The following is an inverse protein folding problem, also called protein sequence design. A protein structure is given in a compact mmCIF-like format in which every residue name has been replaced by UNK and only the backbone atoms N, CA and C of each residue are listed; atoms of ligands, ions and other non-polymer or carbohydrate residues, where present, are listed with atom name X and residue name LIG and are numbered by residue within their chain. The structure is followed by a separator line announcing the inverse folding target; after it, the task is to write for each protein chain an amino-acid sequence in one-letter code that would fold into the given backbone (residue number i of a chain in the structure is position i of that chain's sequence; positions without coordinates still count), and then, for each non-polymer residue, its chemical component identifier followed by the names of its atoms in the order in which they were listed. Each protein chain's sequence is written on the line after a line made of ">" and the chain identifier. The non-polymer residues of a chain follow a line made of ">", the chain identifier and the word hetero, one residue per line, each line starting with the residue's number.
data_IF_567252271766
#
_entry.id   IF_567252271766
#
_cell.length_a   1.000
_cell.length_b   1.000
_cell.length_c   1.000
_cell.angle_alpha   90.00
_cell.angle_beta   90.00
_cell.angle_gamma   90.00
#
_symmetry.space_group_name_H-M   'P 1'
#
loop_
_entity.id
_entity.type
_entity.pdbx_description
1 polymer ?
#
# COMPACT_ATOMS: atom_id res chain seq x y z
N UNK A 1 -14.39 -12.83 -16.34
CA UNK A 1 -14.41 -12.50 -14.89
C UNK A 1 -15.44 -11.55 -15.01
N UNK A 2 -16.54 -11.38 -13.59
CA UNK A 2 -17.03 -10.23 -14.18
C UNK A 2 -16.95 -8.92 -12.92
N UNK A 3 -17.85 -7.91 -12.79
CA UNK A 3 -17.63 -6.72 -12.07
C UNK A 3 -17.39 -6.99 -10.60
N UNK A 4 -15.98 -6.58 -10.43
CA UNK A 4 -15.49 -6.39 -9.12
C UNK A 4 -14.78 -7.41 -8.32
N UNK A 5 -14.41 -8.48 -9.66
CA UNK A 5 -13.43 -9.75 -9.46
C UNK A 5 -12.00 -9.28 -9.14
N UNK A 6 -11.54 -7.98 -9.67
CA UNK A 6 -10.46 -7.11 -9.48
C UNK A 6 -10.33 -7.11 -8.10
N UNK A 7 -11.44 -6.55 -7.39
CA UNK A 7 -11.64 -5.90 -5.97
C UNK A 7 -11.47 -6.81 -5.24
N UNK A 8 -12.15 -8.20 -5.32
CA UNK A 8 -11.78 -9.64 -4.47
C UNK A 8 -10.26 -10.13 -4.37
N UNK A 9 -9.46 -9.70 -6.15
CA UNK A 9 -8.24 -10.15 -5.73
C UNK A 9 -7.63 -9.14 -5.26
N UNK A 10 -7.68 -7.93 -5.35
CA UNK A 10 -6.90 -7.31 -4.53
C UNK A 10 -6.66 -6.83 -2.60
N UNK A 11 -8.27 -7.07 -2.59
CA UNK A 11 -8.56 -7.29 -1.18
C UNK A 11 -7.85 -8.65 -0.72
N UNK A 12 -7.89 -9.82 -1.15
CA UNK A 12 -7.25 -10.65 -0.81
C UNK A 12 -5.38 -10.75 -0.78
N UNK A 13 -5.44 -10.15 -2.34
CA UNK A 13 -3.78 -10.06 -2.12
C UNK A 13 -2.90 -9.12 -1.09
N UNK A 14 -3.67 -7.84 -0.72
CA UNK A 14 -3.81 -7.06 0.47
C UNK A 14 -3.60 -7.41 1.34
N UNK A 15 -4.45 -8.46 2.16
CA UNK A 15 -4.46 -8.70 3.10
C UNK A 15 -3.51 -10.17 3.67
N UNK A 16 -2.80 -10.55 2.70
CA UNK A 16 -1.78 -11.69 2.70
C UNK A 16 -0.91 -11.18 3.58
N UNK A 17 0.15 -11.85 4.45
CA UNK A 17 1.21 -11.75 5.31
C UNK A 17 2.73 -11.58 4.09
N UNK A 18 3.27 -10.61 3.98
CA UNK A 18 4.52 -11.02 3.00
C UNK A 18 5.89 -10.93 4.07
N UNK A 19 6.69 -12.43 3.76
CA UNK A 19 7.75 -12.72 4.28
C UNK A 19 9.00 -11.31 4.09
N UNK A 20 8.68 -10.46 2.95
CA UNK A 20 9.80 -9.45 2.37
C UNK A 20 9.14 -8.16 3.31
N UNK A 21 8.11 -8.32 3.49
CA UNK A 21 7.44 -7.08 4.58
C UNK A 21 7.63 -7.78 5.95
N UNK A 22 8.80 -8.26 6.10
CA UNK A 22 8.85 -8.95 7.83
C UNK A 22 7.57 -9.08 8.42
N UNK A 23 6.85 -10.21 7.16
CA UNK A 23 5.50 -10.76 7.51
C UNK A 23 4.12 -9.64 7.79
N UNK A 24 4.08 -8.36 7.14
CA UNK A 24 3.31 -7.47 7.24
C UNK A 24 2.36 -7.66 6.26
N UNK A 25 1.54 -7.08 5.58
CA UNK A 25 0.36 -6.97 4.51
C UNK A 25 0.77 -5.97 3.91
N UNK A 26 0.42 -6.15 2.58
CA UNK A 26 0.81 -4.86 1.63
C UNK A 26 -0.23 -3.60 2.29
N UNK A 27 -1.15 -3.80 2.69
CA UNK A 27 -2.21 -2.76 3.34
C UNK A 27 -1.33 -2.32 4.78
N UNK A 28 -0.91 -2.67 5.05
CA UNK A 28 -0.40 -2.44 6.69
C UNK A 28 1.07 -1.55 6.14
N UNK A 29 1.80 -2.09 5.02
CA UNK A 29 3.18 -1.23 4.89
C UNK A 29 3.18 -0.61 4.02
N UNK A 30 1.72 -0.22 3.08
CA UNK A 30 1.41 1.45 2.35
C UNK A 30 1.03 2.12 3.68
N UNK A 31 -0.10 1.95 4.55
CA UNK A 31 -0.30 2.78 5.30
C UNK A 31 1.12 3.37 6.85
N UNK A 32 1.93 2.71 6.73
CA UNK A 32 3.02 2.75 7.44
C UNK A 32 3.64 3.71 6.37
N UNK A 33 3.80 4.02 5.23
CA UNK A 33 4.76 4.61 4.98
C UNK A 33 3.53 5.81 4.41
N UNK A 34 2.57 6.35 3.98
CA UNK A 34 2.06 7.38 4.14
C UNK A 34 1.94 7.72 5.63
N UNK A 35 1.92 7.44 6.36
CA UNK A 35 1.78 7.91 7.53
C UNK A 35 3.45 8.26 7.95
N UNK A 36 4.08 7.37 7.54
CA UNK A 36 5.37 8.15 8.33
C UNK A 36 6.30 9.58 7.21
N UNK A 37 5.32 9.47 5.67
CA UNK A 37 5.65 10.49 4.51
C UNK A 37 5.04 12.29 5.29
N UNK A 38 3.77 12.27 6.61
CA UNK A 38 4.08 13.28 6.83
C UNK A 38 4.72 14.73 7.09
N UNK A 39 6.01 14.32 6.90
CA UNK A 39 6.75 15.21 6.58
C UNK A 39 7.55 15.27 5.43
N UNK A 40 7.13 15.71 4.07
CA UNK A 40 7.85 15.02 3.20
C UNK A 40 9.08 15.84 3.33
N UNK A 41 10.09 16.03 2.04
CA UNK A 41 11.67 16.35 2.04
C UNK A 41 10.83 17.21 0.92
N UNK A 42 11.06 18.39 1.22
CA UNK A 42 10.65 19.56 0.10
C UNK A 42 11.09 19.05 -1.00
N UNK A 43 10.03 19.12 -1.73
CA UNK A 43 9.95 18.75 -2.95
C UNK A 43 10.19 20.33 -4.27
N UNK A 44 10.67 20.13 -4.91
CA UNK A 44 11.19 21.30 -5.84
C UNK A 44 9.62 21.78 -6.91
N UNK A 45 8.74 22.32 -6.42
CA UNK A 45 7.66 22.99 -7.19
C UNK A 45 8.35 23.56 -8.58
N UNK A 46 8.56 23.07 -9.35
CA UNK A 46 8.22 24.00 -11.20
C UNK A 46 7.21 24.34 -11.36
N UNK A 47 7.42 25.98 -11.09
CA UNK A 47 6.11 26.86 -11.60
C UNK A 47 5.83 26.97 -13.13
#
# INVERSE_FOLDING_TARGET
>A
WGPGYLDKVAAELNNRPRKRLHWRTPAEALDKLLSDQSKPPGVATTA
#
